data_IF_214271402824
#
_entry.id   IF_214271402824
#
_cell.length_a   1.000
_cell.length_b   1.000
_cell.length_c   1.000
_cell.angle_alpha   90.00
_cell.angle_beta   90.00
_cell.angle_gamma   90.00
#
_symmetry.space_group_name_H-M   'P 1'
#
loop_
_entity.id
_entity.type
_entity.pdbx_description
1 polymer ?
#
# COMPACT_ATOMS: atom_id res chain seq x y z
N UNK A 1 -12.46 -50.07 -26.37
CA UNK A 1 -11.71 -49.42 -25.31
C UNK A 1 -10.89 -48.46 -25.95
N UNK A 2 -11.39 -47.17 -25.86
CA UNK A 2 -10.62 -45.95 -26.35
C UNK A 2 -10.09 -45.09 -25.66
N UNK A 3 -8.80 -45.34 -24.98
CA UNK A 3 -8.30 -44.55 -23.95
C UNK A 3 -8.28 -42.88 -24.22
N UNK A 4 -8.82 -42.36 -23.84
CA UNK A 4 -9.20 -41.71 -23.82
C UNK A 4 -8.56 -40.31 -22.49
N UNK A 5 -7.38 -40.29 -22.92
CA UNK A 5 -6.48 -39.01 -22.20
C UNK A 5 -6.80 -37.96 -21.87
N UNK A 6 -7.35 -37.21 -20.55
CA UNK A 6 -7.60 -36.00 -20.60
C UNK A 6 -7.27 -34.84 -21.02
N UNK A 7 -7.57 -34.13 -22.13
CA UNK A 7 -7.02 -33.25 -22.66
C UNK A 7 -6.75 -32.37 -21.71
N UNK A 8 -5.02 -32.04 -21.38
CA UNK A 8 -4.37 -31.07 -20.40
C UNK A 8 -4.90 -29.56 -21.22
N UNK A 9 -6.18 -28.77 -20.22
CA UNK A 9 -6.26 -27.47 -20.90
C UNK A 9 -5.27 -26.46 -20.98
N UNK A 10 -4.89 -25.98 -21.96
CA UNK A 10 -3.79 -24.97 -22.17
C UNK A 10 -4.24 -23.63 -21.23
N UNK A 11 -5.64 -23.82 -20.89
CA UNK A 11 -6.00 -22.49 -20.01
C UNK A 11 -5.23 -22.78 -18.69
N UNK A 12 -4.84 -23.88 -18.16
CA UNK A 12 -4.24 -23.50 -17.14
C UNK A 12 -3.20 -22.75 -16.80
N UNK A 13 -2.20 -22.73 -17.53
CA UNK A 13 -1.08 -21.74 -17.22
C UNK A 13 -1.04 -20.73 -18.20
N UNK A 14 -1.79 -19.72 -18.80
CA UNK A 14 -2.36 -18.31 -19.21
C UNK A 14 -2.06 -17.51 -17.94
N UNK A 15 -0.75 -16.75 -18.44
CA UNK A 15 -0.53 -15.79 -17.50
C UNK A 15 -1.25 -14.32 -17.45
N UNK A 16 -2.07 -13.81 -18.65
CA UNK A 16 -2.85 -13.60 -18.37
C UNK A 16 -4.32 -12.92 -18.08
N UNK A 17 -4.94 -14.43 -18.06
CA UNK A 17 -5.87 -14.71 -17.01
C UNK A 17 -5.77 -15.31 -15.39
N UNK A 18 -4.36 -15.58 -15.69
CA UNK A 18 -4.07 -15.74 -13.77
C UNK A 18 -4.20 -14.41 -12.89
N UNK A 19 -3.66 -13.12 -14.34
CA UNK A 19 -3.59 -12.21 -13.99
C UNK A 19 -4.87 -11.46 -13.47
N UNK A 20 -5.58 -11.41 -13.78
CA UNK A 20 -7.37 -10.99 -13.82
C UNK A 20 -7.56 -11.68 -12.55
N UNK A 21 -7.42 -13.09 -12.52
CA UNK A 21 -8.19 -13.84 -11.52
C UNK A 21 -7.48 -13.32 -10.12
N UNK A 22 -6.11 -13.07 -10.02
CA UNK A 22 -5.68 -13.00 -8.50
C UNK A 22 -5.84 -11.11 -8.54
N UNK A 23 -6.15 -9.85 -9.64
CA UNK A 23 -6.11 -8.99 -9.18
C UNK A 23 -7.59 -9.42 -8.63
N UNK A 24 -8.70 -9.29 -9.42
CA UNK A 24 -9.75 -9.63 -8.71
C UNK A 24 -10.19 -10.59 -7.56
N UNK A 25 -9.12 -11.40 -6.91
CA UNK A 25 -9.50 -12.10 -5.66
C UNK A 25 -8.68 -11.22 -4.47
N UNK A 26 -8.06 -9.99 -4.85
CA UNK A 26 -7.25 -9.63 -4.16
C UNK A 26 -5.70 -10.29 -3.87
N UNK A 27 -5.41 -11.08 -4.55
CA UNK A 27 -4.36 -12.18 -4.11
C UNK A 27 -3.15 -10.96 -4.48
N UNK A 28 -1.95 -11.20 -3.70
CA UNK A 28 -0.39 -10.66 -3.70
C UNK A 28 0.16 -11.97 -5.07
N UNK A 29 0.52 -10.69 -5.98
CA UNK A 29 1.18 -11.86 -7.12
C UNK A 29 2.34 -10.97 -7.73
N UNK A 30 3.33 -11.40 -8.56
CA UNK A 30 4.78 -10.81 -9.07
C UNK A 30 4.59 -11.12 -10.86
N UNK A 31 4.49 -10.16 -11.45
CA UNK A 31 4.48 -10.38 -12.76
C UNK A 31 5.82 -9.99 -13.43
N UNK A 32 6.35 -10.89 -13.90
CA UNK A 32 7.92 -11.28 -14.08
C UNK A 32 7.74 -10.78 -15.99
N UNK A 33 8.35 -10.21 -16.72
CA UNK A 33 8.79 -9.86 -17.76
C UNK A 33 10.06 -10.01 -18.20
N UNK A 34 10.46 -10.84 -19.11
CA UNK A 34 11.98 -11.32 -20.20
C UNK A 34 11.78 -9.86 -20.94
N UNK A 35 13.20 -8.83 -20.56
CA UNK A 35 13.23 -7.71 -21.05
C UNK A 35 14.28 -8.32 -21.89
N UNK A 36 15.46 -8.78 -22.12
CA UNK A 36 16.22 -9.65 -22.83
C UNK A 36 16.62 -11.27 -22.13
N UNK A 37 16.80 -11.89 -23.82
CA UNK A 37 17.82 -12.88 -23.70
C UNK A 37 19.08 -13.30 -25.09
N UNK A 38 19.84 -13.33 -24.24
CA UNK A 38 21.10 -13.81 -24.81
C UNK A 38 21.53 -15.80 -25.17
N UNK A 39 21.61 -16.33 -26.33
CA UNK A 39 21.64 -17.76 -26.62
C UNK A 39 22.72 -18.01 -26.30
N UNK A 40 22.80 -19.40 -25.55
CA UNK A 40 21.13 -20.06 -25.49
C UNK A 40 19.99 -20.04 -24.40
N UNK A 41 19.83 -19.43 -24.70
CA UNK A 41 18.34 -19.44 -23.84
C UNK A 41 17.19 -19.87 -24.35
N UNK A 42 16.26 -20.45 -23.14
CA UNK A 42 15.03 -20.69 -24.06
C UNK A 42 13.91 -19.94 -23.60
N UNK A 43 14.14 -18.76 -23.16
CA UNK A 43 13.53 -17.51 -23.26
C UNK A 43 13.69 -16.46 -24.08
N UNK A 44 12.56 -15.91 -24.36
CA UNK A 44 12.44 -14.58 -25.60
C UNK A 44 12.00 -13.45 -24.51
N UNK A 45 12.58 -12.38 -25.41
CA UNK A 45 12.04 -11.18 -24.71
C UNK A 45 10.35 -11.06 -25.28
N UNK A 46 9.87 -10.62 -24.36
CA UNK A 46 8.43 -10.52 -23.95
C UNK A 46 7.51 -11.40 -23.44
N UNK A 47 8.45 -12.51 -23.55
CA UNK A 47 7.81 -13.79 -22.74
C UNK A 47 7.29 -13.02 -20.68
N UNK A 48 6.40 -13.66 -20.68
CA UNK A 48 5.66 -13.32 -19.33
C UNK A 48 5.25 -14.43 -18.44
N UNK A 49 5.40 -14.37 -16.70
CA UNK A 49 4.93 -14.89 -16.27
C UNK A 49 4.22 -14.10 -15.02
N UNK A 50 2.98 -14.12 -14.39
CA UNK A 50 2.48 -14.34 -13.47
C UNK A 50 2.76 -15.26 -12.03
N UNK A 51 3.27 -15.19 -11.23
CA UNK A 51 3.98 -15.68 -9.67
C UNK A 51 3.49 -15.61 -8.63
N UNK A 52 2.96 -15.83 -7.98
CA UNK A 52 2.28 -16.11 -6.57
C UNK A 52 2.98 -16.17 -5.60
N UNK A 53 2.84 -15.83 -4.29
CA UNK A 53 3.49 -15.79 -3.30
C UNK A 53 4.24 -17.50 -2.65
N UNK A 54 3.41 -18.13 -3.33
CA UNK A 54 3.65 -19.92 -2.80
C UNK A 54 4.67 -20.48 -4.05
N UNK A 55 4.93 -19.35 -5.05
CA UNK A 55 5.90 -20.01 -6.00
C UNK A 55 5.10 -20.50 -7.03
N UNK A 56 4.09 -20.80 -7.43
CA UNK A 56 3.09 -21.30 -8.40
C UNK A 56 3.49 -19.88 -9.99
N UNK A 57 4.43 -20.90 -11.01
CA UNK A 57 4.06 -19.56 -12.30
C UNK A 57 2.96 -20.13 -13.33
N UNK A 58 2.38 -18.92 -14.00
CA UNK A 58 1.60 -18.97 -14.97
C UNK A 58 2.18 -18.29 -16.17
N UNK A 59 2.32 -18.92 -17.18
CA UNK A 59 3.17 -18.34 -18.17
C UNK A 59 4.69 -18.77 -18.02
N UNK A 60 5.22 -18.30 -19.03
CA UNK A 60 6.49 -18.65 -19.33
C UNK A 60 7.80 -17.24 -19.09
N UNK A 61 8.99 -17.75 -18.66
CA UNK A 61 10.08 -16.95 -18.44
C UNK A 61 11.53 -17.44 -18.71
N UNK A 62 11.40 -18.55 -19.56
CA UNK A 62 12.24 -19.89 -19.27
C UNK A 62 12.58 -20.56 -18.02
N UNK A 63 13.28 -21.84 -18.25
CA UNK A 63 13.31 -23.28 -17.71
C UNK A 63 13.70 -23.24 -16.61
N UNK A 64 14.04 -24.43 -16.14
CA UNK A 64 14.19 -24.28 -14.64
C UNK A 64 15.85 -23.96 -13.75
N UNK A 65 16.84 -23.31 -14.58
CA UNK A 65 17.68 -22.76 -13.81
C UNK A 65 17.60 -21.26 -13.81
N UNK A 66 16.44 -20.67 -14.08
CA UNK A 66 16.31 -19.35 -13.48
C UNK A 66 15.13 -19.24 -12.33
N UNK A 67 14.51 -20.15 -12.84
CA UNK A 67 13.13 -19.96 -11.77
C UNK A 67 13.74 -20.12 -10.05
N UNK A 68 14.50 -20.90 -9.73
CA UNK A 68 15.03 -20.05 -7.91
C UNK A 68 15.17 -19.40 -7.46
N UNK A 69 16.20 -18.57 -8.41
CA UNK A 69 16.58 -17.12 -8.78
C UNK A 69 15.30 -15.92 -8.68
N UNK A 70 14.84 -16.42 -9.71
CA UNK A 70 13.57 -15.33 -10.04
C UNK A 70 12.21 -15.76 -8.45
N UNK A 71 12.36 -16.51 -8.06
CA UNK A 71 11.96 -16.92 -6.94
C UNK A 71 12.15 -15.91 -5.74
N UNK A 72 13.43 -16.14 -5.65
CA UNK A 72 13.94 -15.55 -4.71
C UNK A 72 14.06 -13.69 -4.37
N UNK A 73 14.48 -13.18 -5.89
CA UNK A 73 14.34 -12.10 -6.45
C UNK A 73 12.26 -11.60 -6.23
N UNK A 74 11.58 -12.09 -6.39
CA UNK A 74 10.24 -12.35 -6.06
C UNK A 74 9.76 -12.56 -4.83
N UNK A 75 9.84 -12.90 -3.75
CA UNK A 75 10.08 -12.96 -2.57
C UNK A 75 10.44 -11.63 -1.66
N UNK A 76 11.40 -11.01 -2.55
CA UNK A 76 12.16 -9.74 -1.83
C UNK A 76 11.17 -8.77 -2.50
N UNK A 77 10.70 -8.72 -3.83
CA UNK A 77 9.98 -7.41 -4.35
C UNK A 77 8.79 -7.51 -3.97
N UNK A 78 8.32 -8.70 -3.50
CA UNK A 78 6.80 -8.78 -3.06
C UNK A 78 6.87 -7.98 -1.51
N UNK A 79 7.41 -8.66 -0.88
CA UNK A 79 7.86 -8.06 0.91
C UNK A 79 8.24 -6.23 0.80
N UNK A 80 8.83 -6.05 0.18
CA UNK A 80 9.27 -4.26 -0.24
C UNK A 80 8.11 -3.80 -1.19
N UNK A 81 7.67 -4.02 -1.87
CA UNK A 81 6.97 -3.68 -2.65
C UNK A 81 7.61 -2.49 -3.86
N UNK A 82 9.29 -3.11 -3.74
CA UNK A 82 9.36 -2.21 -4.87
C UNK A 82 9.91 -3.07 -6.23
N UNK A 83 9.93 -2.74 -7.34
CA UNK A 83 10.18 -3.70 -8.97
C UNK A 83 12.24 -3.81 -8.71
N UNK A 84 12.14 -5.27 -9.01
CA UNK A 84 13.24 -5.84 -9.33
C UNK A 84 13.65 -6.02 -10.97
N UNK A 85 15.52 -5.35 -11.20
CA UNK A 85 15.57 -6.12 -12.34
C UNK A 85 16.57 -6.66 -12.40
N UNK A 86 16.50 -8.04 -13.15
CA UNK A 86 17.59 -9.13 -12.49
C UNK A 86 17.98 -9.52 -14.08
N UNK A 87 19.33 -9.58 -13.64
CA UNK A 87 20.36 -10.37 -14.94
C UNK A 87 20.91 -11.60 -14.55
N UNK A 88 20.70 -13.03 -15.19
CA UNK A 88 21.17 -14.06 -14.91
C UNK A 88 21.82 -14.57 -16.37
N UNK A 89 23.19 -14.12 -15.60
CA UNK A 89 24.27 -14.40 -16.43
C UNK A 89 25.56 -15.19 -16.39
N UNK A 90 26.32 -16.12 -16.90
CA UNK A 90 27.62 -16.86 -16.88
C UNK A 90 28.66 -16.30 -17.00
N UNK A 91 29.12 -14.51 -17.18
CA UNK A 91 29.74 -13.82 -17.62
C UNK A 91 30.21 -12.90 -16.32
N UNK A 92 30.13 -13.30 -15.24
CA UNK A 92 30.60 -12.42 -14.00
C UNK A 92 31.02 -11.37 -13.76
N UNK A 93 32.08 -11.13 -15.10
CA UNK A 93 33.04 -9.91 -15.10
C UNK A 93 31.78 -8.88 -16.36
N UNK A 94 30.52 -9.16 -16.48
CA UNK A 94 29.87 -8.38 -17.25
C UNK A 94 29.68 -7.04 -16.70
N UNK A 95 29.69 -6.03 -16.96
CA UNK A 95 29.13 -4.72 -16.07
C UNK A 95 27.92 -4.35 -16.35
N UNK A 96 26.79 -4.68 -15.38
CA UNK A 96 25.55 -4.61 -15.20
C UNK A 96 24.68 -3.29 -15.35
N UNK A 97 23.80 -2.20 -15.88
CA UNK A 97 23.24 -0.58 -15.26
C UNK A 97 23.08 -0.85 -13.92
N UNK A 98 23.29 0.61 -13.63
CA UNK A 98 22.83 0.69 -12.15
C UNK A 98 21.36 0.30 -11.57
N UNK A 99 20.77 0.12 -10.74
CA UNK A 99 19.53 -0.99 -10.82
C UNK A 99 19.52 -1.96 -11.00
N UNK A 100 20.43 -2.92 -12.21
CA UNK A 100 20.31 -4.14 -12.79
C UNK A 100 21.24 -5.45 -11.23
N UNK A 101 20.16 -5.93 -10.67
CA UNK A 101 20.84 -7.34 -9.79
C UNK A 101 21.32 -8.39 -10.96
N UNK A 102 22.64 -8.20 -10.35
CA UNK A 102 23.47 -9.37 -11.14
C UNK A 102 23.20 -10.49 -10.58
N UNK A 103 23.32 -12.22 -11.18
CA UNK A 103 23.04 -13.54 -10.30
C UNK A 103 23.85 -14.15 -11.36
N UNK A 104 24.71 -14.90 -10.79
CA UNK A 104 25.53 -15.99 -11.52
C UNK A 104 24.96 -16.94 -12.09
N UNK A 105 24.72 -17.31 -12.90
CA UNK A 105 24.18 -18.78 -13.04
C UNK A 105 25.30 -19.90 -13.08
N UNK A 106 23.91 -20.56 -11.96
CA UNK A 106 24.52 -21.85 -11.25
C UNK A 106 24.39 -22.99 -12.66
N UNK A 107 24.44 -22.81 -14.08
CA UNK A 107 24.04 -23.68 -14.79
C UNK A 107 24.49 -23.96 -15.97
N UNK A 108 25.49 -25.28 -16.96
CA UNK A 108 25.99 -25.00 -18.12
C UNK A 108 25.80 -24.30 -19.69
N UNK A 109 24.43 -23.83 -19.74
CA UNK A 109 23.99 -23.31 -20.66
C UNK A 109 24.76 -22.38 -21.30
N UNK A 110 25.33 -21.34 -20.55
CA UNK A 110 26.26 -20.09 -20.97
C UNK A 110 25.34 -19.40 -21.99
N UNK A 111 23.99 -19.16 -21.63
CA UNK A 111 23.05 -17.53 -22.03
C UNK A 111 22.77 -17.08 -20.72
N UNK A 112 22.24 -15.89 -21.57
CA UNK A 112 22.00 -15.19 -20.93
C UNK A 112 20.55 -14.77 -20.52
N UNK A 113 19.73 -13.78 -19.58
CA UNK A 113 18.54 -13.04 -19.44
C UNK A 113 18.71 -12.58 -19.12
N UNK A 114 17.72 -11.32 -19.03
CA UNK A 114 17.41 -10.41 -18.02
C UNK A 114 15.93 -10.48 -17.67
N UNK A 115 14.98 -9.83 -16.79
CA UNK A 115 14.10 -10.10 -16.63
C UNK A 115 13.69 -8.73 -15.38
N UNK A 116 12.71 -8.24 -15.57
CA UNK A 116 11.46 -7.34 -14.71
C UNK A 116 10.66 -8.07 -13.91
N UNK A 117 10.86 -7.67 -12.70
CA UNK A 117 9.83 -7.97 -11.65
C UNK A 117 9.28 -6.81 -10.89
N UNK A 118 7.86 -7.18 -11.00
CA UNK A 118 6.78 -5.70 -10.81
C UNK A 118 5.85 -6.91 -9.19
N UNK A 119 5.73 -6.21 -8.58
CA UNK A 119 5.28 -6.84 -7.02
C UNK A 119 3.48 -5.73 -7.30
N UNK A 120 2.85 -6.80 -7.26
CA UNK A 120 1.14 -6.25 -7.32
C UNK A 120 0.72 -6.72 -5.85
N UNK A 121 0.69 -5.53 -5.25
CA UNK A 121 -0.12 -5.96 -3.94
C UNK A 121 -1.76 -5.51 -3.93
N UNK A 122 -2.66 -6.52 -3.18
CA UNK A 122 -4.03 -5.92 -3.28
C UNK A 122 -4.12 -4.49 -2.69
N UNK A 123 -4.83 -3.77 -3.18
CA UNK A 123 -4.86 -2.28 -2.66
C UNK A 123 -6.07 -2.12 -1.22
N UNK A 124 -5.19 -1.95 -0.34
CA UNK A 124 -6.01 -2.28 0.82
C UNK A 124 -7.00 -1.21 1.20
N UNK A 125 -8.50 -1.08 1.21
CA UNK A 125 -9.56 -0.11 1.12
C UNK A 125 -9.29 0.21 2.17
N UNK A 126 -9.36 1.23 2.00
CA UNK A 126 -9.91 2.84 3.46
C UNK A 126 -11.54 2.45 3.98
N UNK A 127 -11.74 2.20 4.89
CA UNK A 127 -12.90 2.43 5.38
C UNK A 127 -13.84 3.07 5.90
N UNK A 128 -14.74 3.87 5.62
CA UNK A 128 -14.90 5.08 5.91
C UNK A 128 -16.52 5.30 6.65
N UNK A 129 -16.76 4.99 7.91
CA UNK A 129 -18.15 5.37 8.59
C UNK A 129 -18.64 6.65 9.20
N UNK A 130 -19.62 6.77 8.78
CA UNK A 130 -20.77 7.95 8.60
C UNK A 130 -20.55 8.48 7.57
N UNK A 131 -22.11 9.36 7.72
CA UNK A 131 -22.20 9.96 6.79
C UNK A 131 -22.44 11.69 6.74
N UNK A 132 -21.28 12.07 7.42
CA UNK A 132 -20.64 13.64 7.70
C UNK A 132 -20.28 14.28 6.53
N UNK A 133 -20.30 15.16 6.19
CA UNK A 133 -19.81 16.00 4.53
C UNK A 133 -18.80 15.41 4.52
N UNK A 134 -17.48 15.73 5.44
CA UNK A 134 -15.95 15.28 5.55
C UNK A 134 -16.14 13.23 4.75
N UNK A 135 -16.84 12.69 5.83
CA UNK A 135 -16.53 11.36 4.90
C UNK A 135 -16.59 11.65 3.36
N UNK A 136 -17.80 12.06 2.84
CA UNK A 136 -17.86 12.03 1.19
C UNK A 136 -16.76 12.63 0.71
N UNK A 137 -16.00 14.08 0.71
CA UNK A 137 -14.94 14.64 0.66
C UNK A 137 -13.70 13.47 0.64
N UNK A 138 -13.38 13.06 2.04
CA UNK A 138 -12.75 11.65 2.50
C UNK A 138 -12.66 10.84 1.29
N UNK A 139 -13.80 10.35 0.74
CA UNK A 139 -13.92 9.41 -0.16
C UNK A 139 -13.88 9.61 -1.30
N UNK A 140 -13.77 10.41 -2.00
CA UNK A 140 -13.52 11.59 -3.06
C UNK A 140 -11.83 11.58 -3.48
N UNK A 141 -11.15 11.99 -2.21
CA UNK A 141 -10.18 12.67 -2.28
C UNK A 141 -8.97 11.34 -2.12
N UNK A 142 -9.60 9.78 -1.81
CA UNK A 142 -8.80 9.25 -1.25
C UNK A 142 -8.91 8.26 -2.47
N UNK A 143 -10.04 8.34 -2.88
CA UNK A 143 -10.31 7.89 -4.61
C UNK A 143 -9.42 8.34 -5.94
N UNK A 144 -8.99 9.19 -5.73
CA UNK A 144 -8.17 10.25 -6.49
C UNK A 144 -6.54 9.87 -6.56
N UNK A 145 -6.38 9.49 -5.51
CA UNK A 145 -5.08 9.09 -4.95
C UNK A 145 -4.68 7.64 -4.79
N UNK A 146 -5.52 6.81 -5.53
CA UNK A 146 -5.45 5.33 -5.86
C UNK A 146 -5.85 4.35 -4.16
N UNK A 147 -6.10 4.82 -3.71
CA UNK A 147 -6.99 4.66 -2.54
C UNK A 147 -7.99 4.09 -2.38
N UNK A 148 -8.24 2.56 -2.95
CA UNK A 148 -9.79 1.96 -2.58
C UNK A 148 -10.67 2.65 -1.58
N UNK A 149 -12.03 3.06 -1.41
CA UNK A 149 -12.79 3.13 -0.67
C UNK A 149 -13.82 2.38 -0.45
N UNK A 150 -14.58 1.71 0.72
CA UNK A 150 -15.22 1.40 1.54
C UNK A 150 -16.22 1.94 2.52
N UNK A 151 -17.62 2.66 2.00
CA UNK A 151 -18.11 3.01 2.56
C UNK A 151 -18.93 2.45 3.33
N UNK A 152 -19.07 2.08 4.74
CA UNK A 152 -19.68 1.90 6.29
C UNK A 152 -20.49 2.36 6.67
N UNK A 153 -21.72 1.27 6.36
CA UNK A 153 -23.27 1.95 6.97
C UNK A 153 -23.72 1.31 7.68
N UNK A 154 -24.31 1.64 8.60
CA UNK A 154 -25.33 0.80 9.53
C UNK A 154 -26.68 0.15 9.28
N UNK A 155 -27.11 -1.02 9.91
CA UNK A 155 -26.16 -1.79 10.34
C UNK A 155 -25.13 -2.51 9.84
N UNK A 156 -23.91 -2.50 10.22
CA UNK A 156 -23.07 -2.96 10.10
C UNK A 156 -22.88 -4.30 9.46
N UNK A 157 -22.20 -5.39 8.65
CA UNK A 157 -22.45 -5.96 8.54
C UNK A 157 -20.71 -7.01 8.84
N UNK A 158 -21.33 -8.20 9.38
CA UNK A 158 -20.11 -9.09 9.73
C UNK A 158 -18.87 -9.13 8.74
N UNK A 159 -17.73 -7.85 8.88
CA UNK A 159 -16.63 -7.79 7.93
C UNK A 159 -15.68 -8.12 8.84
N UNK A 160 -14.41 -9.22 8.59
CA UNK A 160 -13.54 -9.57 9.02
C UNK A 160 -11.98 -8.49 8.38
N UNK A 161 -11.42 -8.77 9.18
CA UNK A 161 -9.74 -7.82 8.48
C UNK A 161 -9.46 -6.73 7.92
N UNK A 162 -10.62 -5.91 8.70
CA UNK A 162 -10.49 -4.15 8.48
C UNK A 162 -8.82 -4.08 8.29
N UNK A 163 -8.31 -3.03 7.52
CA UNK A 163 -6.86 -2.91 7.91
C UNK A 163 -6.92 -1.41 8.32
N UNK A 164 -7.24 -0.67 7.51
CA UNK A 164 -7.04 0.88 8.12
C UNK A 164 -8.94 1.15 7.76
N UNK A 165 -9.38 2.47 8.84
CA UNK A 165 -10.98 2.87 9.14
C UNK A 165 -10.51 4.03 9.43
N UNK A 166 -11.52 4.67 9.31
CA UNK A 166 -12.17 6.46 9.48
C UNK A 166 -13.47 6.27 10.02
N UNK A 167 -13.29 6.82 11.36
CA UNK A 167 -14.80 7.32 11.54
C UNK A 167 -14.95 8.74 11.67
N UNK A 168 -15.89 9.18 10.61
CA UNK A 168 -16.46 10.47 10.08
C UNK A 168 -17.88 10.23 10.23
N UNK A 169 -18.34 10.29 11.68
CA UNK A 169 -19.85 10.07 11.98
C UNK A 169 -20.17 11.48 12.72
N UNK A 170 -19.69 12.10 12.86
CA UNK A 170 -19.97 13.83 13.64
C UNK A 170 -21.06 13.37 14.72
N UNK A 171 -21.22 12.24 15.71
CA UNK A 171 -21.82 12.16 16.91
C UNK A 171 -22.66 11.03 16.69
N UNK A 172 -23.27 10.63 15.69
CA UNK A 172 -24.34 9.44 15.00
C UNK A 172 -23.32 8.10 15.42
N UNK A 173 -23.54 7.46 16.10
CA UNK A 173 -23.12 5.78 16.44
C UNK A 173 -21.71 5.86 16.54
N UNK A 174 -20.94 6.49 17.42
CA UNK A 174 -19.57 7.18 17.36
C UNK A 174 -18.59 5.54 17.72
N UNK A 175 -19.59 5.28 18.99
CA UNK A 175 -18.96 4.05 19.61
C UNK A 175 -19.49 2.64 19.27
N UNK A 176 -20.50 2.50 18.57
CA UNK A 176 -21.27 1.59 17.68
C UNK A 176 -20.28 1.23 16.55
N UNK A 177 -19.85 2.43 15.73
CA UNK A 177 -18.88 2.56 14.65
C UNK A 177 -17.15 2.20 14.79
N UNK A 178 -16.55 2.77 16.06
CA UNK A 178 -15.26 2.53 16.85
C UNK A 178 -15.39 1.26 17.45
N UNK A 179 -16.31 0.78 17.47
CA UNK A 179 -16.47 -1.10 18.35
C UNK A 179 -16.17 -2.19 17.56
N UNK A 180 -17.29 -1.73 15.88
CA UNK A 180 -17.49 -2.41 15.08
C UNK A 180 -15.84 -2.75 14.19
N UNK A 181 -15.18 -1.39 13.68
CA UNK A 181 -14.09 -1.13 13.33
C UNK A 181 -13.02 -2.13 14.19
N UNK A 182 -12.59 -1.87 15.34
CA UNK A 182 -11.71 -2.54 16.43
C UNK A 182 -12.02 -4.06 15.94
N UNK A 183 -13.45 -4.39 16.48
CA UNK A 183 -13.58 -6.09 16.53
C UNK A 183 -13.60 -6.82 15.20
N UNK A 184 -13.93 -5.99 13.89
CA UNK A 184 -13.03 -6.46 12.44
C UNK A 184 -11.72 -6.25 12.63
N UNK A 185 -11.24 -5.69 13.50
CA UNK A 185 -9.57 -6.27 13.12
C UNK A 185 -8.61 -4.58 12.65
N UNK A 186 -9.38 -3.58 12.71
CA UNK A 186 -8.72 -2.40 12.29
C UNK A 186 -7.17 -2.25 12.94
N UNK A 187 -6.54 -2.43 12.07
CA UNK A 187 -4.98 -1.99 12.43
C UNK A 187 -4.67 -0.45 13.06
N UNK A 188 -5.15 0.06 12.10
CA UNK A 188 -5.22 1.69 12.13
C UNK A 188 -6.52 2.63 12.02
N UNK A 189 -6.87 3.47 13.06
CA UNK A 189 -8.35 4.05 13.50
C UNK A 189 -8.30 5.18 13.42
N UNK A 190 -8.70 6.06 12.81
CA UNK A 190 -8.69 7.89 12.58
C UNK A 190 -10.07 8.30 12.61
N UNK A 191 -10.19 8.72 14.13
CA UNK A 191 -11.43 9.46 14.68
C UNK A 191 -11.57 10.67 14.76
N UNK A 192 -12.56 11.17 13.66
CA UNK A 192 -12.31 12.65 13.25
C UNK A 192 -13.58 13.26 14.78
N UNK A 193 -13.26 13.49 15.59
CA UNK A 193 -13.26 14.33 16.92
C UNK A 193 -12.34 15.02 17.55
N UNK A 194 -12.53 15.96 18.51
CA UNK A 194 -11.95 16.41 19.79
C UNK A 194 -11.03 15.56 20.64
N UNK A 195 -9.98 16.34 21.09
CA UNK A 195 -9.47 15.41 22.41
C UNK A 195 -10.65 15.13 23.70
N UNK A 196 -10.87 15.98 23.38
CA UNK A 196 -12.07 15.96 24.76
C UNK A 196 -13.36 14.75 24.69
N UNK A 197 -13.39 14.85 23.20
CA UNK A 197 -14.77 13.96 22.96
C UNK A 197 -14.01 12.44 23.07
N UNK A 198 -12.65 12.62 22.80
CA UNK A 198 -12.12 11.08 22.48
C UNK A 198 -12.12 11.12 23.81
N UNK A 199 -11.10 11.43 24.83
CA UNK A 199 -11.28 11.22 25.74
C UNK A 199 -12.59 10.46 27.06
N UNK A 200 -13.80 11.29 26.74
CA UNK A 200 -15.17 10.49 27.06
C UNK A 200 -15.26 8.98 27.11
N UNK A 201 -15.14 8.89 24.96
CA UNK A 201 -15.47 7.54 24.45
C UNK A 201 -14.64 6.65 25.07
N UNK A 202 -13.21 6.97 24.88
CA UNK A 202 -12.05 5.76 25.56
C UNK A 202 -12.47 5.27 26.63
N UNK A 203 -13.11 6.11 27.53
CA UNK A 203 -13.19 5.68 28.89
C UNK A 203 -14.08 4.63 28.99
N UNK A 204 -15.24 5.25 28.28
CA UNK A 204 -16.90 4.50 28.18
C UNK A 204 -16.62 3.12 27.20
N UNK A 205 -15.86 2.75 26.11
CA UNK A 205 -15.03 2.10 25.79
C UNK A 205 -14.96 0.71 26.31
N UNK A 206 -13.45 1.60 27.18
CA UNK A 206 -12.61 0.50 28.64
C UNK A 206 -13.98 0.14 29.55
N UNK A 207 -15.12 1.01 30.51
CA UNK A 207 -15.76 0.37 30.80
C UNK A 207 -16.75 -0.70 30.46
N UNK A 208 -17.04 -0.41 28.85
CA UNK A 208 -18.04 -1.85 28.00
C UNK A 208 -17.15 -3.00 27.83
N UNK A 209 -15.86 -3.24 28.39
CA UNK A 209 -14.81 -4.21 27.26
C UNK A 209 -14.05 -3.98 26.89
N UNK A 210 -13.64 -2.97 26.17
CA UNK A 210 -13.14 -2.75 25.12
C UNK A 210 -11.64 -2.57 25.69
N UNK A 211 -10.67 -3.43 25.06
CA UNK A 211 -9.41 -3.81 25.60
C UNK A 211 -8.32 -2.45 25.18
N UNK A 212 -7.66 -2.29 26.07
CA UNK A 212 -6.51 -1.11 26.00
C UNK A 212 -6.12 -0.64 24.88
N UNK A 213 -5.40 -1.95 24.46
CA UNK A 213 -4.40 -2.38 23.24
C UNK A 213 -5.49 -1.96 21.82
N UNK A 214 -6.35 -2.39 22.01
CA UNK A 214 -7.17 -2.03 20.63
C UNK A 214 -7.57 -0.39 20.61
N UNK A 215 -7.46 0.71 21.97
CA UNK A 215 -7.90 1.67 22.26
C UNK A 215 -6.97 2.44 21.71
N UNK A 216 -5.48 2.19 21.80
CA UNK A 216 -4.21 2.52 21.33
C UNK A 216 -4.17 2.55 19.84
N UNK A 217 -4.42 1.63 19.13
CA UNK A 217 -4.65 1.87 17.46
C UNK A 217 -5.55 2.89 16.97
N UNK A 218 -6.40 3.93 18.09
CA UNK A 218 -7.51 5.09 17.76
C UNK A 218 -6.27 6.24 17.85
N UNK A 219 -6.59 7.08 16.10
CA UNK A 219 -5.83 8.63 16.75
C UNK A 219 -7.13 9.37 16.31
N UNK A 220 -7.34 10.24 17.67
CA UNK A 220 -7.88 11.28 17.92
C UNK A 220 -7.67 12.25 18.89
N UNK A 221 -7.52 13.93 17.82
CA UNK A 221 -8.27 14.13 16.86
C UNK A 221 -7.15 13.07 15.62
N UNK A 222 -8.33 13.11 14.46
CA UNK A 222 -7.76 12.44 13.17
C UNK A 222 -7.10 13.42 12.28
N UNK A 223 -6.26 13.19 11.15
CA UNK A 223 -5.34 14.16 10.52
C UNK A 223 -3.97 14.73 10.88
N UNK A 224 -3.32 15.44 10.28
CA UNK A 224 -2.35 16.64 10.20
C UNK A 224 -2.77 17.51 11.18
N UNK A 225 -1.97 18.12 12.29
CA UNK A 225 -2.17 19.41 12.48
C UNK A 225 -2.31 20.59 11.51
N UNK A 226 -2.92 20.68 10.84
CA UNK A 226 -2.68 21.63 9.48
C UNK A 226 -3.33 23.39 9.79
N UNK A 227 -4.19 23.35 10.93
CA UNK A 227 -4.90 24.23 11.20
C UNK A 227 -6.80 24.50 10.61
N UNK A 228 -7.05 22.69 10.04
CA UNK A 228 -8.20 22.17 9.14
C UNK A 228 -9.29 22.86 10.12
N UNK A 229 -10.77 23.20 9.08
CA UNK A 229 -11.46 24.20 9.86
C UNK A 229 -12.49 23.22 8.65
N UNK A 230 -12.74 23.39 7.33
CA UNK A 230 -13.69 23.03 6.50
C UNK A 230 -13.59 21.41 6.17
N UNK A 231 -14.39 20.58 5.69
CA UNK A 231 -14.56 19.06 5.58
C UNK A 231 -13.90 19.44 4.91
N UNK A 232 -13.65 19.98 4.00
CA UNK A 232 -12.49 19.52 2.35
C UNK A 232 -11.08 19.60 3.15
N UNK A 233 -10.75 20.97 4.22
CA UNK A 233 -9.77 20.56 4.42
C UNK A 233 -9.26 19.40 5.85
N UNK A 234 -10.15 19.16 6.53
CA UNK A 234 -10.24 17.97 7.31
C UNK A 234 -9.92 16.76 6.23
N UNK A 235 -10.66 16.70 5.78
CA UNK A 235 -10.61 15.54 4.69
C UNK A 235 -9.35 14.88 4.17
N UNK A 236 -8.93 16.56 3.40
CA UNK A 236 -6.96 16.46 3.33
C UNK A 236 -6.18 16.40 4.66
N UNK A 237 -6.53 16.67 5.72
CA UNK A 237 -5.48 16.73 6.65
C UNK A 237 -5.34 14.96 7.24
N UNK A 238 -6.82 14.86 6.71
CA UNK A 238 -7.06 12.74 7.70
C UNK A 238 -6.32 12.25 6.26
N UNK A 239 -6.70 12.91 4.82
CA UNK A 239 -6.13 11.45 3.61
C UNK A 239 -4.67 11.88 4.20
N UNK A 240 -3.80 12.89 4.43
CA UNK A 240 -2.50 13.10 4.52
C UNK A 240 -1.98 12.38 5.40
N UNK A 241 -2.32 11.91 6.53
CA UNK A 241 -2.20 10.93 7.65
C UNK A 241 -2.35 10.04 7.40
N UNK A 242 -3.63 9.38 6.48
CA UNK A 242 -3.72 7.75 5.80
C UNK A 242 -2.42 7.52 4.93
N UNK A 243 -2.05 8.53 3.97
CA UNK A 243 -1.15 8.35 3.56
C UNK A 243 0.49 7.81 4.14
N UNK A 244 0.55 8.83 5.03
CA UNK A 244 2.19 8.93 5.46
C UNK A 244 1.83 7.66 6.67
N UNK A 245 0.51 7.11 7.32
CA UNK A 245 0.80 5.69 8.21
C UNK A 245 1.04 4.67 6.90
N UNK A 246 0.31 4.71 5.78
CA UNK A 246 0.32 3.32 4.49
C UNK A 246 2.15 3.56 4.08
N UNK A 247 3.05 4.37 4.15
CA UNK A 247 4.22 4.43 4.03
C UNK A 247 5.12 4.13 4.94
N UNK A 248 4.50 3.61 5.91
CA UNK A 248 5.49 3.27 7.48
C UNK A 248 5.61 5.23 8.15
N UNK A 249 5.43 6.10 7.95
CA UNK A 249 6.25 7.23 8.29
C UNK A 249 5.51 7.24 9.68
N UNK A 250 5.69 7.00 10.76
CA UNK A 250 5.15 7.98 12.09
C UNK A 250 4.81 9.27 12.15
N UNK A 251 3.43 9.75 12.33
CA UNK A 251 3.45 10.94 12.26
C UNK A 251 3.45 11.50 13.79
N UNK A 252 4.10 12.06 14.39
CA UNK A 252 4.44 12.55 15.65
C UNK A 252 3.31 13.69 15.68
N UNK A 253 2.08 13.45 16.76
CA UNK A 253 1.04 14.41 16.82
C UNK A 253 2.11 15.67 18.04
N UNK A 254 1.87 16.63 17.24
CA UNK A 254 2.17 17.76 18.18
C UNK A 254 1.42 17.97 19.34
N UNK A 255 1.49 17.63 20.30
CA UNK A 255 0.61 18.20 21.90
C UNK A 255 0.52 19.43 21.62
N UNK A 256 -1.05 19.53 21.92
CA UNK A 256 -1.56 20.97 22.13
C UNK A 256 -1.31 21.57 23.38
N UNK A 257 0.19 21.64 24.24
CA UNK A 257 0.68 22.26 24.97
C UNK A 257 1.19 23.57 24.49
N UNK A 258 0.97 24.29 24.01
CA UNK A 258 1.57 25.37 23.56
C UNK A 258 0.57 26.61 23.27
N UNK A 259 -0.22 26.56 24.88
CA UNK A 259 -0.69 27.98 25.32
C UNK A 259 -0.64 28.15 27.28
N UNK A 260 -0.23 29.85 27.08
CA UNK A 260 0.34 30.12 28.46
C UNK A 260 2.02 29.92 28.93
N UNK A 261 2.40 30.23 28.43
CA UNK A 261 3.81 31.22 28.97
C UNK A 261 4.49 31.96 28.28
N UNK A 262 4.35 33.54 28.55
CA UNK A 262 5.45 34.66 28.07
C UNK A 262 4.85 35.29 26.65
N UNK A 263 4.13 35.78 26.30
CA UNK A 263 4.75 37.73 27.09
C UNK A 263 5.43 38.05 26.00
N UNK A 264 5.09 39.00 24.92
CA UNK A 264 5.83 40.32 24.07
C UNK A 264 7.10 40.18 24.24
N UNK A 265 7.95 40.23 22.94
CA UNK A 265 9.17 40.77 22.30
C UNK A 265 8.64 40.58 20.84
N UNK A 266 8.88 41.82 20.13
CA UNK A 266 8.72 41.81 18.83
C UNK A 266 9.84 41.79 18.52
N UNK A 267 10.37 41.11 17.67
CA UNK A 267 11.98 40.58 16.65
C UNK A 267 11.73 41.72 15.39
N UNK A 268 12.82 42.76 15.49
CA UNK A 268 13.48 43.46 14.44
C UNK A 268 13.45 42.71 12.44
N UNK A 269 12.83 43.50 11.81
CA UNK A 269 13.18 42.68 10.67
C UNK A 269 14.64 42.71 9.62
N UNK A 270 15.08 41.83 9.38
CA UNK A 270 15.95 41.30 8.63
C UNK A 270 16.22 42.05 7.23
N UNK A 271 16.90 42.43 6.61
CA UNK A 271 17.23 43.18 5.11
C UNK A 271 16.68 42.11 4.11
N UNK A 272 16.16 42.65 3.18
CA UNK A 272 15.73 41.98 1.95
C UNK A 272 16.59 41.67 1.06
N UNK A 273 16.87 39.87 0.98
CA UNK A 273 17.95 39.74 0.01
C UNK A 273 16.81 39.41 -1.50
N UNK A 274 17.13 40.24 -2.56
CA UNK A 274 17.21 40.14 -3.73
C UNK A 274 16.90 38.83 -4.78
N UNK A 275 15.58 38.19 -4.46
CA UNK A 275 15.44 37.08 -5.59
C UNK A 275 15.83 37.05 -7.13
N UNK A 276 16.54 36.21 -7.19
CA UNK A 276 17.08 35.89 -8.67
C UNK A 276 16.26 34.40 -9.07
N UNK A 277 15.29 35.24 -10.15
CA UNK A 277 14.30 34.48 -10.95
C UNK A 277 15.25 33.51 -11.50
N UNK A 278 14.80 32.35 -11.60
CA UNK A 278 15.07 30.88 -12.64
C UNK A 278 14.40 30.44 -13.42
N UNK A 279 13.76 31.11 -14.53
CA UNK A 279 13.42 30.76 -15.90
C UNK A 279 13.97 31.90 -17.01
N UNK A 280 14.78 31.06 -17.68
CA UNK A 280 15.29 31.26 -18.91
C UNK A 280 16.71 30.03 -19.21
N UNK A 281 15.91 29.21 -20.29
CA UNK A 281 16.41 29.27 -21.66
C UNK A 281 18.06 28.98 -21.85
N UNK A 282 18.54 27.80 -22.85
CA UNK A 282 17.97 27.52 -24.08
C UNK A 282 17.90 25.76 -23.63
#
# INVERSE_FOLDING_TARGET
>A
MQDLRPAVSVAAKDWLSALNQFESQGRPYALVTVLRSEPPASARAGDKAVVTSDGAFYGWIGGGCAQPVVRRAIDESLASGVPITLRITPNTGEAVPQGVQKVPMACHSGGSVELFIEPHQPAVPLHIYGTAPVAYVLADLASRVGIPVTAMATPFQNQTQLTWAVIATQGQDDIASIRHALDAGAHRLWFIASHRKWSKLRLELQQTGTAISALDRVTAPAGLPIGAKTPEEIALSVLAAVVAERRGRQIVQADAQIAMESSTTEPSSPPVAAVKSCCGGV
#
